data_IF_479883538206
#
_entry.id   IF_479883538206
#
_cell.length_a   1.000
_cell.length_b   1.000
_cell.length_c   1.000
_cell.angle_alpha   90.00
_cell.angle_beta   90.00
_cell.angle_gamma   90.00
#
_symmetry.space_group_name_H-M   'P 1'
#
loop_
_entity.id
_entity.type
_entity.pdbx_description
1 polymer ?
#
# COMPACT_ATOMS: atom_id res chain seq x y z
N UNK A 1 15.42 1.60 -2.67
CA UNK A 1 13.88 2.30 -2.99
C UNK A 1 13.24 2.62 -2.09
N UNK A 2 11.94 3.85 -1.13
CA UNK A 2 11.67 4.44 -0.70
C UNK A 2 10.05 4.09 -1.26
N UNK A 3 9.19 3.95 -0.79
CA UNK A 3 7.70 3.64 -0.64
C UNK A 3 6.84 3.69 -0.12
N UNK A 4 6.00 5.30 -0.16
CA UNK A 4 4.69 5.59 0.33
C UNK A 4 3.84 5.29 0.20
N UNK A 5 3.17 4.51 0.69
CA UNK A 5 2.17 3.70 0.94
C UNK A 5 0.81 4.07 1.39
N UNK A 6 -0.24 4.36 0.30
CA UNK A 6 -1.48 5.26 0.79
C UNK A 6 -2.54 4.29 1.50
N UNK A 7 -3.32 4.86 2.30
CA UNK A 7 -4.11 4.29 3.13
C UNK A 7 -4.80 3.09 2.39
N UNK A 8 -5.18 3.77 1.01
CA UNK A 8 -6.40 2.89 -0.20
C UNK A 8 -5.65 1.49 -0.19
N UNK A 9 -4.36 1.51 -0.31
CA UNK A 9 -3.57 -0.06 0.02
C UNK A 9 -3.11 -0.56 1.05
N UNK A 10 -3.64 0.29 2.22
CA UNK A 10 -2.67 -0.57 3.34
C UNK A 10 -3.76 -1.00 3.97
N UNK A 11 -5.65 -0.26 4.02
CA UNK A 11 -6.62 -0.83 4.33
C UNK A 11 -7.34 -2.36 3.85
N UNK A 12 -7.07 -2.66 2.30
CA UNK A 12 -7.28 -3.98 2.36
C UNK A 12 -6.26 -5.11 2.08
N UNK A 13 -6.87 -6.08 3.33
CA UNK A 13 -5.92 -6.89 3.79
C UNK A 13 -5.18 -7.74 3.20
N UNK A 14 -5.31 -8.17 2.19
CA UNK A 14 -4.63 -9.14 0.85
C UNK A 14 -3.91 -8.09 0.22
N UNK A 15 -4.29 -6.67 -0.08
CA UNK A 15 -3.38 -6.23 -1.21
C UNK A 15 -2.32 -5.56 0.05
N UNK A 16 -2.43 -5.26 1.44
CA UNK A 16 -1.37 -4.47 2.44
C UNK A 16 -0.78 -5.81 2.56
N UNK A 17 -0.97 -6.91 2.71
CA UNK A 17 -0.17 -8.43 2.93
C UNK A 17 1.11 -8.46 2.04
N UNK A 18 0.15 -8.78 0.82
CA UNK A 18 1.39 -8.55 -0.08
C UNK A 18 2.46 -7.28 -0.48
N UNK A 19 1.96 -6.18 -0.53
CA UNK A 19 2.88 -5.27 -0.58
C UNK A 19 4.01 -4.99 0.83
N UNK A 20 3.57 -5.36 1.86
CA UNK A 20 4.70 -5.15 3.69
C UNK A 20 5.25 -6.43 3.20
N UNK A 21 4.23 -7.68 2.60
CA UNK A 21 5.49 -8.98 2.36
C UNK A 21 6.46 -9.07 1.36
N UNK A 22 5.99 -8.20 0.65
CA UNK A 22 7.54 -7.84 -0.41
C UNK A 22 8.56 -6.93 0.08
N UNK A 23 8.31 -5.73 0.58
CA UNK A 23 8.67 -4.60 1.41
C UNK A 23 9.51 -5.49 2.82
N UNK A 24 9.50 -6.61 3.13
CA UNK A 24 9.99 -8.06 4.44
C UNK A 24 10.61 -8.51 3.87
N UNK A 25 10.74 -8.55 2.44
CA UNK A 25 11.50 -9.52 1.84
C UNK A 25 12.65 -8.86 1.11
N UNK A 26 12.86 -7.49 1.05
CA UNK A 26 13.75 -6.59 1.52
C UNK A 26 13.62 -6.02 -0.16
N UNK A 27 12.63 -6.32 -0.73
CA UNK A 27 12.04 -5.28 -2.01
C UNK A 27 12.27 -3.68 -2.30
N UNK A 28 11.62 -3.14 -1.03
CA UNK A 28 11.81 -1.88 -0.88
C UNK A 28 11.77 -1.50 1.33
N UNK A 29 11.74 -0.15 0.66
CA UNK A 29 11.27 0.76 2.73
C UNK A 29 10.42 1.58 2.32
N UNK A 30 9.19 0.35 2.88
CA UNK A 30 7.98 1.50 3.54
C UNK A 30 7.92 2.70 4.32
N UNK A 31 7.13 3.44 3.61
CA UNK A 31 6.91 4.22 4.29
C UNK A 31 5.27 4.89 4.02
N UNK A 32 4.70 5.68 5.68
CA UNK A 32 3.52 6.29 5.53
C UNK A 32 3.74 7.21 7.10
N UNK A 33 2.08 8.06 6.70
CA UNK A 33 2.44 8.92 7.80
C UNK A 33 1.17 8.73 9.16
N UNK A 34 1.06 9.24 10.11
CA UNK A 34 -0.01 9.10 11.37
C UNK A 34 -1.10 9.17 10.58
N UNK A 35 -1.50 10.29 9.43
CA UNK A 35 -2.38 11.02 8.84
C UNK A 35 -3.12 9.34 7.94
N UNK A 36 -2.21 8.68 7.45
CA UNK A 36 -2.82 7.85 6.71
C UNK A 36 -3.22 6.51 7.36
N UNK A 37 -2.35 5.97 8.67
CA UNK A 37 -2.75 5.11 9.11
C UNK A 37 -4.15 5.47 9.85
N UNK A 38 -4.31 6.80 10.04
CA UNK A 38 -5.64 6.97 11.04
C UNK A 38 -6.91 7.15 10.05
N UNK A 39 -6.48 7.71 8.79
CA UNK A 39 -7.67 6.85 7.99
C UNK A 39 -7.54 5.47 7.06
N UNK A 40 -6.94 4.84 7.55
CA UNK A 40 -7.24 3.30 7.72
C UNK A 40 -7.71 2.73 8.37
N UNK A 41 -7.67 3.18 10.12
CA UNK A 41 -8.61 3.00 11.39
C UNK A 41 -10.18 3.28 10.78
N UNK A 42 -10.13 4.90 10.48
CA UNK A 42 -11.53 5.38 10.46
C UNK A 42 -12.39 4.73 8.94
N UNK A 43 -11.67 4.04 8.37
CA UNK A 43 -12.22 2.69 6.36
C UNK A 43 -12.28 1.86 7.24
N UNK A 44 -12.00 1.17 8.30
CA UNK A 44 -12.85 0.62 8.88
C UNK A 44 -13.60 0.20 10.19
N UNK A 45 -13.67 1.37 10.66
CA UNK A 45 -14.52 2.00 11.10
C UNK A 45 -16.09 1.77 10.73
N UNK A 46 -15.98 2.17 10.01
CA UNK A 46 -17.43 1.78 8.50
C UNK A 46 -17.88 0.67 8.01
N UNK A 47 -16.72 -0.21 8.75
CA UNK A 47 -17.73 -1.80 8.28
C UNK A 47 -18.38 -2.02 9.44
N UNK A 48 -18.29 -2.03 11.01
CA UNK A 48 -19.09 -1.79 12.18
C UNK A 48 -17.88 -1.66 13.06
N UNK A 49 -18.84 -2.17 14.31
CA UNK A 49 -18.52 -1.88 15.67
C UNK A 49 -17.49 -3.13 16.23
N UNK A 50 -16.33 -2.32 16.07
CA UNK A 50 -14.66 -3.84 16.41
C UNK A 50 -14.47 -3.75 15.02
N UNK A 51 -14.50 -3.51 14.18
CA UNK A 51 -13.87 -2.96 13.06
C UNK A 51 -12.06 -2.22 13.14
N UNK A 52 -13.04 -0.82 13.88
CA UNK A 52 -11.84 -0.19 14.23
C UNK A 52 -10.37 -0.46 14.65
N UNK A 53 -11.18 -1.59 16.19
CA UNK A 53 -9.99 -1.84 17.31
C UNK A 53 -9.33 -2.70 16.39
N UNK A 54 -9.90 -3.87 15.91
CA UNK A 54 -8.98 -5.00 14.84
C UNK A 54 -7.76 -4.45 13.81
N UNK A 55 -8.30 -2.98 12.77
CA UNK A 55 -7.65 -2.26 12.71
C UNK A 55 -6.19 -1.58 13.67
N UNK A 56 -6.85 -1.10 14.36
CA UNK A 56 -5.85 -0.43 15.32
C UNK A 56 -4.84 -1.44 15.67
N UNK A 57 -5.04 -2.23 16.29
CA UNK A 57 -3.92 -3.79 16.44
C UNK A 57 -3.31 -4.11 15.51
N UNK A 58 -3.49 -3.84 14.35
CA UNK A 58 -2.92 -4.08 13.12
C UNK A 58 -2.04 -3.40 12.66
N UNK A 59 -2.54 -1.58 12.70
CA UNK A 59 -1.21 -0.75 12.48
C UNK A 59 -0.26 -0.86 13.26
N UNK A 60 -0.64 -1.26 14.82
CA UNK A 60 0.11 -1.22 15.74
C UNK A 60 1.29 -2.22 15.80
N UNK A 61 1.10 -3.32 15.03
CA UNK A 61 1.67 -4.54 14.46
C UNK A 61 2.66 -3.87 13.06
N UNK A 62 1.90 -3.19 12.52
CA UNK A 62 2.87 -2.71 11.03
C UNK A 62 3.57 -1.61 11.73
N UNK A 63 3.53 -0.46 12.68
CA UNK A 63 4.42 0.19 13.19
C UNK A 63 5.42 -0.19 14.07
N UNK A 64 5.23 -1.48 14.72
CA UNK A 64 6.25 -2.44 15.49
C UNK A 64 7.39 -2.82 14.92
N UNK A 65 7.06 -3.60 13.68
CA UNK A 65 7.41 -4.16 12.68
C UNK A 65 8.60 -3.34 11.45
N UNK A 66 8.06 -1.70 11.46
CA UNK A 66 9.01 -0.94 10.86
C UNK A 66 9.03 0.30 11.65
N UNK A 67 9.71 0.60 12.38
CA UNK A 67 9.81 1.61 13.72
C UNK A 67 9.66 3.01 13.02
N UNK A 68 10.86 3.22 11.78
CA UNK A 68 11.37 4.04 10.92
C UNK A 68 10.50 4.36 9.51
N UNK A 69 9.44 3.58 9.46
CA UNK A 69 8.53 3.90 8.52
C UNK A 69 7.69 5.14 8.10
N UNK A 70 7.40 5.42 9.98
CA UNK A 70 6.05 6.59 10.15
C UNK A 70 6.96 7.79 9.60
N UNK A 71 6.34 9.01 8.83
CA UNK A 71 6.99 10.25 8.39
C UNK A 71 6.62 11.06 9.24
N UNK A 72 7.04 11.98 9.89
CA UNK A 72 6.51 13.03 10.49
C UNK A 72 5.74 14.30 9.53
N UNK A 73 4.72 14.74 10.12
CA UNK A 73 4.20 15.93 8.84
C UNK A 73 4.96 17.13 9.25
N UNK A 74 5.17 17.55 7.65
CA UNK A 74 5.45 18.60 7.29
C UNK A 74 4.30 20.30 6.71
N UNK A 75 4.41 20.79 7.71
CA UNK A 75 3.02 21.71 7.38
C UNK A 75 3.39 23.23 6.39
N UNK A 76 4.90 22.92 6.30
CA UNK A 76 5.63 24.08 5.10
C UNK A 76 5.58 23.22 3.70
N UNK A 77 5.54 21.89 3.66
CA UNK A 77 5.74 21.21 2.76
C UNK A 77 3.85 21.15 1.91
N UNK A 78 3.02 20.97 3.61
CA UNK A 78 1.35 20.69 2.47
C UNK A 78 0.68 21.84 2.47
N UNK A 79 1.21 23.24 2.57
CA UNK A 79 1.17 24.76 2.08
C UNK A 79 1.62 25.12 0.93
N UNK A 80 2.41 24.40 0.45
CA UNK A 80 2.71 24.67 -1.30
C UNK A 80 2.37 23.98 -2.14
N UNK A 81 1.84 23.40 -1.52
CA UNK A 81 1.11 21.95 -2.37
C UNK A 81 -0.53 22.36 -2.80
N UNK A 82 -0.93 22.14 -4.31
CA UNK A 82 -2.01 21.88 -4.46
C UNK A 82 -2.80 20.13 -5.56
N UNK A 83 -3.88 19.78 -4.96
CA UNK A 83 -4.05 18.45 -5.75
C UNK A 83 -5.63 18.59 -6.12
N UNK A 84 -6.23 18.15 -7.23
CA UNK A 84 -7.53 18.37 -7.54
C UNK A 84 -8.33 18.04 -6.27
N UNK A 85 -8.06 16.70 -5.53
CA UNK A 85 -8.58 16.41 -3.85
C UNK A 85 -7.96 17.09 -3.15
N UNK A 86 -8.11 18.30 -2.70
CA UNK A 86 -7.25 18.62 -0.87
C UNK A 86 -7.20 17.36 -0.04
N UNK A 87 -7.89 16.39 0.28
CA UNK A 87 -7.79 15.71 1.00
C UNK A 87 -6.44 14.03 0.89
N UNK A 88 -6.41 14.64 -0.19
CA UNK A 88 -4.55 13.78 -0.45
C UNK A 88 -3.60 14.43 -0.57
N UNK A 89 -3.34 16.01 -0.03
CA UNK A 89 -2.52 16.33 -0.23
C UNK A 89 -1.64 16.39 1.18
N UNK A 90 -1.65 16.01 1.84
CA UNK A 90 -1.40 15.19 3.10
C UNK A 90 -0.32 13.95 2.70
N UNK A 91 -0.67 13.22 1.74
CA UNK A 91 -0.22 12.12 1.60
C UNK A 91 1.21 12.34 0.41
N UNK A 92 1.11 13.28 -0.37
CA UNK A 92 2.14 13.86 -1.30
C UNK A 92 3.07 14.69 -0.68
N UNK A 93 2.56 15.41 0.34
CA UNK A 93 3.45 15.88 1.59
C UNK A 93 4.52 15.05 2.23
N UNK A 94 3.67 13.78 2.77
CA UNK A 94 4.47 12.96 3.53
C UNK A 94 5.43 12.21 2.59
N UNK A 95 5.02 12.09 0.72
CA UNK A 95 5.76 11.19 0.28
C UNK A 95 7.19 11.95 0.02
N UNK A 96 6.94 13.44 -0.19
CA UNK A 96 7.87 14.65 0.12
C UNK A 96 8.94 14.76 0.83
N UNK A 97 8.49 14.76 2.37
CA UNK A 97 8.97 14.58 3.70
C UNK A 97 9.58 13.66 3.68
N UNK A 98 9.09 11.97 3.46
CA UNK A 98 9.87 10.87 3.66
C UNK A 98 11.07 10.68 2.21
N UNK A 99 11.26 11.50 1.53
CA UNK A 99 12.25 11.22 0.12
C UNK A 99 11.59 10.09 -0.77
N UNK A 100 10.47 9.77 -0.50
CA UNK A 100 9.73 8.77 -1.24
C UNK A 100 10.29 8.56 -3.06
N UNK A 101 10.70 7.18 -3.32
CA UNK A 101 10.67 7.00 -4.48
C UNK A 101 9.25 7.32 -5.54
N UNK A 102 8.84 5.96 -4.64
CA UNK A 102 7.96 5.99 -5.03
C UNK A 102 6.15 6.40 -4.27
N UNK A 103 5.34 7.03 -4.55
CA UNK A 103 4.05 6.89 -4.06
C UNK A 103 2.85 5.89 -4.72
N UNK A 104 2.71 5.36 -3.85
CA UNK A 104 2.00 3.98 -4.02
C UNK A 104 0.26 3.87 -3.48
N UNK A 105 -0.53 4.09 -4.82
CA UNK A 105 -1.77 4.61 -4.48
C UNK A 105 -2.99 3.34 -5.12
N UNK A 106 -4.20 3.35 -5.07
CA UNK A 106 -5.08 3.02 -6.08
C UNK A 106 -6.02 3.92 -6.68
N UNK A 107 -5.96 5.30 -6.12
CA UNK A 107 -6.22 6.50 -6.73
C UNK A 107 -5.05 7.19 -7.35
N UNK A 108 -4.84 7.04 -8.22
CA UNK A 108 -3.79 7.27 -9.78
C UNK A 108 -4.31 8.80 -10.02
N UNK A 109 -5.74 9.37 -10.69
CA UNK A 109 -6.53 10.16 -11.13
C UNK A 109 -5.67 11.55 -9.91
N UNK A 110 -5.81 11.25 -8.51
CA UNK A 110 -5.80 12.20 -7.86
C UNK A 110 -4.54 12.93 -7.76
N UNK A 111 -3.43 12.31 -7.88
CA UNK A 111 -2.14 12.70 -8.14
C UNK A 111 -1.76 13.00 -9.65
N UNK A 112 -1.91 14.08 -10.13
CA UNK A 112 -1.42 14.69 -11.32
C UNK A 112 0.02 14.73 -11.61
N UNK A 113 0.85 14.37 -12.84
CA UNK A 113 2.09 13.95 -12.80
C UNK A 113 3.04 15.70 -12.54
N UNK A 114 1.95 16.83 -13.14
CA UNK A 114 2.50 18.05 -12.81
C UNK A 114 2.81 18.10 -11.39
N UNK A 115 2.19 17.68 -10.40
CA UNK A 115 2.31 17.74 -8.87
C UNK A 115 3.71 16.80 -8.56
N UNK A 116 3.79 15.89 -8.97
CA UNK A 116 4.45 14.78 -9.28
C UNK A 116 5.91 14.93 -9.64
N UNK A 117 6.19 15.53 -10.70
CA UNK A 117 7.40 15.83 -11.38
C UNK A 117 8.47 16.90 -10.60
N UNK A 118 8.10 17.77 -10.25
CA UNK A 118 9.17 18.01 -9.71
C UNK A 118 9.60 17.73 -8.43
N UNK A 119 8.97 17.26 -7.56
CA UNK A 119 9.35 16.27 -6.57
C UNK A 119 10.82 14.81 -7.28
N UNK A 120 10.59 15.00 -8.24
CA UNK A 120 10.71 13.33 -8.82
C UNK A 120 10.61 12.30 -8.02
N UNK A 121 9.21 11.83 -8.16
CA UNK A 121 8.12 11.01 -7.86
C UNK A 121 7.24 10.04 -8.27
N UNK A 122 8.00 8.59 -8.43
CA UNK A 122 6.95 7.84 -9.49
C UNK A 122 5.74 8.06 -8.47
N UNK A 123 4.68 8.06 -9.62
CA UNK A 123 2.89 7.07 -9.20
C UNK A 123 3.21 5.81 -9.71
N UNK A 124 2.79 4.92 -8.91
CA UNK A 124 2.42 3.29 -9.13
C UNK A 124 1.25 3.14 -8.68
N UNK A 125 0.73 1.96 -9.40
CA UNK A 125 -0.61 1.54 -8.64
C UNK A 125 -0.13 0.47 -8.20
N UNK A 126 -0.53 -0.18 -7.59
CA UNK A 126 -0.33 -1.76 -6.67
C UNK A 126 0.27 -2.85 -7.98
N UNK A 127 -0.87 -2.98 -8.64
CA UNK A 127 -1.06 -3.94 -9.51
C UNK A 127 0.23 -4.01 -10.56
N UNK A 128 0.71 -2.59 -10.79
CA UNK A 128 1.44 -2.57 -11.96
C UNK A 128 2.54 -2.83 -11.07
N UNK A 129 3.41 -1.78 -9.92
CA UNK A 129 4.27 -2.37 -8.87
C UNK A 129 4.91 -3.79 -8.91
N UNK A 130 3.30 -4.22 -8.28
CA UNK A 130 3.88 -6.14 -8.08
C UNK A 130 4.19 -6.95 -9.48
N UNK A 131 3.69 -6.21 -10.28
CA UNK A 131 3.98 -6.92 -11.82
C UNK A 131 5.10 -6.65 -12.00
N UNK A 132 5.82 -5.86 -11.96
CA UNK A 132 7.04 -5.31 -12.31
C UNK A 132 7.94 -5.93 -11.30
N UNK A 133 7.88 -5.83 -9.92
CA UNK A 133 8.58 -7.17 -8.96
C UNK A 133 8.79 -8.13 -9.62
N UNK A 134 7.89 -8.71 -9.85
CA UNK A 134 7.70 -10.37 -10.29
C UNK A 134 8.42 -10.27 -11.57
N UNK A 135 8.60 -9.56 -12.31
CA UNK A 135 9.29 -9.68 -13.20
C UNK A 135 11.10 -9.53 -13.26
N UNK A 136 11.44 -8.65 -11.72
CA UNK A 136 12.97 -8.50 -11.67
C UNK A 136 12.86 -9.65 -10.37
N UNK A 137 12.26 -9.97 -10.17
CA UNK A 137 12.45 -10.98 -8.26
C UNK A 137 11.20 -12.17 -8.86
N UNK A 138 11.25 -12.88 -9.63
CA UNK A 138 9.87 -13.71 -9.44
C UNK A 138 9.88 -14.71 -8.30
N UNK A 139 11.11 -15.13 -7.43
CA UNK A 139 10.68 -16.25 -7.06
C UNK A 139 10.23 -15.62 -5.14
N UNK A 140 11.00 -14.27 -5.52
CA UNK A 140 10.67 -13.20 -4.25
C UNK A 140 8.62 -13.12 -4.28
N UNK A 141 8.64 -12.83 -5.27
CA UNK A 141 6.99 -12.12 -4.96
C UNK A 141 6.12 -13.64 -5.33
N UNK A 142 6.44 -14.89 -5.98
CA UNK A 142 6.19 -15.98 -5.70
C UNK A 142 5.86 -16.27 -4.57
N UNK A 143 6.77 -16.23 -3.39
CA UNK A 143 6.83 -16.70 -2.16
C UNK A 143 5.62 -16.06 -1.43
N UNK A 144 5.92 -14.83 -1.65
CA UNK A 144 5.05 -13.75 -0.71
C UNK A 144 3.72 -13.89 -1.18
N UNK A 145 3.25 -14.38 -2.20
CA UNK A 145 1.93 -14.90 -2.88
C UNK A 145 1.50 -15.65 -2.53
N UNK A 146 2.45 -16.81 -2.41
CA UNK A 146 1.75 -17.79 -1.92
C UNK A 146 1.23 -18.22 -0.79
N UNK A 147 1.97 -17.28 0.26
CA UNK A 147 1.96 -17.46 1.63
C UNK A 147 0.52 -16.78 1.99
N UNK A 148 0.37 -15.19 1.23
CA UNK A 148 -0.72 -14.74 1.25
C UNK A 148 -2.19 -15.59 1.04
N UNK A 149 -1.77 -16.18 -0.05
CA UNK A 149 -2.99 -17.28 -0.89
C UNK A 149 -3.27 -17.99 0.23
N UNK A 150 -2.52 -18.93 0.61
CA UNK A 150 -2.51 -19.72 1.62
C UNK A 150 -2.99 -19.27 3.23
N UNK A 151 -3.01 -18.55 3.38
CA UNK A 151 -3.27 -17.86 4.48
C UNK A 151 -4.75 -17.55 4.15
N UNK A 152 -4.98 -17.07 3.78
CA UNK A 152 -6.60 -16.05 2.81
C UNK A 152 -7.36 -17.52 2.67
N UNK A 153 -7.06 -18.48 2.51
CA UNK A 153 -7.56 -20.16 1.85
C UNK A 153 -7.88 -20.70 4.01
N UNK A 154 -7.10 -20.44 4.28
CA UNK A 154 -6.98 -20.82 5.90
C UNK A 154 -8.37 -20.10 6.67
N UNK A 155 -8.56 -19.15 6.37
CA UNK A 155 -9.33 -18.09 6.90
C UNK A 155 -10.79 -18.34 6.33
N UNK A 156 -10.69 -18.75 4.98
CA UNK A 156 -12.15 -18.51 4.08
C UNK A 156 -12.64 -20.00 4.79
N UNK A 157 -11.65 -21.35 5.31
CA UNK A 157 -11.80 -22.52 5.43
C UNK A 157 -11.87 -23.29 4.11
N UNK A 158 -11.97 -22.57 2.78
CA UNK A 158 -12.05 -23.39 1.59
C UNK A 158 -10.84 -22.80 0.60
N UNK A 159 -10.94 -24.00 -0.78
CA UNK A 159 -9.68 -23.22 -1.83
C UNK A 159 -10.36 -21.93 -2.35
N UNK A 160 -9.75 -21.26 -2.73
CA UNK A 160 -9.65 -19.92 -3.29
C UNK A 160 -9.26 -19.90 -4.76
N UNK A 161 -9.50 -19.71 -5.87
CA UNK A 161 -8.71 -19.69 -7.06
C UNK A 161 -7.47 -18.38 -6.70
N UNK A 162 -6.36 -18.20 -7.24
CA UNK A 162 -5.37 -17.61 -6.76
C UNK A 162 -6.14 -16.22 -7.48
N UNK A 163 -6.35 -16.22 -9.18
CA UNK A 163 -6.77 -15.28 -9.72
C UNK A 163 -8.13 -14.47 -9.61
N UNK A 164 -9.14 -15.19 -8.66
CA UNK A 164 -10.15 -14.52 -8.26
C UNK A 164 -9.52 -13.36 -7.23
N UNK A 165 -8.57 -14.23 -6.26
CA UNK A 165 -8.36 -13.61 -5.16
C UNK A 165 -7.67 -12.01 -5.53
N UNK A 166 -6.28 -12.24 -6.69
CA UNK A 166 -5.91 -11.19 -6.96
C UNK A 166 -7.05 -10.49 -8.06
N UNK A 167 -7.81 -10.98 -8.71
CA UNK A 167 -8.89 -9.45 -9.02
C UNK A 167 -9.55 -8.93 -7.92
N UNK A 168 -10.30 -9.21 -7.08
CA UNK A 168 -10.68 -9.35 -5.84
C UNK A 168 -9.51 -8.05 -5.54
N UNK A 169 -8.58 -8.01 -4.94
CA UNK A 169 -7.34 -7.07 -4.46
C UNK A 169 -6.89 -6.68 -5.26
N UNK A 170 -7.94 -6.10 -6.44
CA UNK A 170 -7.07 -5.20 -7.41
C UNK A 170 -6.13 -5.32 -8.26
N UNK A 171 -5.58 -6.59 -8.69
CA UNK A 171 -4.24 -6.74 -8.92
C UNK A 171 -4.43 -7.80 -9.88
N UNK A 172 -5.17 -7.12 -11.12
CA UNK A 172 -5.60 -8.61 -11.84
C UNK A 172 -4.76 -8.65 -13.12
N UNK A 173 -3.49 -7.96 -13.44
CA UNK A 173 -2.12 -8.57 -14.30
C UNK A 173 -1.44 -9.04 -13.33
N UNK A 174 -0.98 -9.45 -12.33
CA UNK A 174 -0.28 -9.96 -11.31
C UNK A 174 -1.32 -10.84 -11.23
N UNK A 175 -2.58 -11.05 -11.09
CA UNK A 175 -3.12 -12.79 -10.65
C UNK A 175 -3.42 -13.27 -12.76
N UNK A 176 -2.76 -12.22 -13.80
CA UNK A 176 -2.16 -13.08 -15.26
C UNK A 176 -1.09 -13.35 -15.14
N UNK A 177 0.09 -12.88 -14.25
CA UNK A 177 1.24 -13.13 -14.41
C UNK A 177 1.55 -14.22 -13.81
N UNK A 178 0.57 -14.60 -12.89
CA UNK A 178 1.08 -15.46 -11.97
C UNK A 178 0.30 -16.86 -12.41
N UNK A 179 -0.62 -17.17 -13.21
CA UNK A 179 -1.16 -18.22 -14.04
C UNK A 179 -0.10 -18.89 -14.74
N UNK A 180 -0.24 -20.44 -14.35
CA UNK A 180 0.66 -21.07 -15.69
C UNK A 180 0.36 -21.37 -16.62
#
# INVERSE_FOLDING_TARGET
MRVLIDACVLYPTVLRELVTGLAAAGGFTPLWSARILEEWARAAARLGAGEEAVARGEIALLSARWPKAEVPPDPAIEARLWLPDPDDVHVLAAAIAGRADVLLTLNVRDFPKTALDPEAILLRHPDAFLTEALAESPEIVRRVVGKVHSEAERLAGRGLPLRDLMKRAKLPRLGKSLAP
#
